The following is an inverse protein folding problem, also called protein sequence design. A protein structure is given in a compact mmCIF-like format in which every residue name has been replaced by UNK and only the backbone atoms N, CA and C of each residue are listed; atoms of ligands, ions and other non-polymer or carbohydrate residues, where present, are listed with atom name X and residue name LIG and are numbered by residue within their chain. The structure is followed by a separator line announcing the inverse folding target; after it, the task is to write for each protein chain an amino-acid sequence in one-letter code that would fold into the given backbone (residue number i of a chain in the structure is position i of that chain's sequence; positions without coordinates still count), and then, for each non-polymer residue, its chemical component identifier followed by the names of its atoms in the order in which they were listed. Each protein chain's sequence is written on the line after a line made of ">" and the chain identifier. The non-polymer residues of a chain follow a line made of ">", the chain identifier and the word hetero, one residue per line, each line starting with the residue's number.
data_IF_124220288168
#
_entry.id   IF_124220288168
#
_cell.length_a   1.000
_cell.length_b   1.000
_cell.length_c   1.000
_cell.angle_alpha   90.00
_cell.angle_beta   90.00
_cell.angle_gamma   90.00
#
_symmetry.space_group_name_H-M   'P 1'
#
loop_
_entity.id
_entity.type
_entity.pdbx_description
1 polymer ?
#
# COMPACT_ATOMS: atom_id res chain seq x y z
N UNK A 1 71.54 -23.42 29.11
CA UNK A 1 70.13 -23.45 29.00
C UNK A 1 69.43 -23.34 30.45
N UNK A 2 68.33 -22.77 30.25
CA UNK A 2 67.42 -22.77 31.49
C UNK A 2 66.45 -21.46 30.69
N UNK A 3 65.48 -21.72 29.36
CA UNK A 3 64.28 -21.04 29.06
C UNK A 3 63.38 -20.86 30.22
N UNK A 4 62.95 -20.18 30.70
CA UNK A 4 61.71 -19.67 32.01
C UNK A 4 60.45 -19.76 30.55
N UNK A 5 60.05 -20.34 30.88
CA UNK A 5 58.43 -20.41 29.65
C UNK A 5 57.32 -19.09 30.73
N UNK A 6 56.62 -18.04 30.06
CA UNK A 6 56.03 -17.39 30.05
C UNK A 6 54.90 -17.91 31.02
N UNK A 7 54.21 -17.43 31.75
CA UNK A 7 53.27 -17.58 33.02
C UNK A 7 51.99 -17.74 32.45
N UNK A 8 51.22 -18.70 32.42
CA UNK A 8 50.14 -18.99 31.78
C UNK A 8 49.08 -18.16 32.56
N UNK A 9 48.51 -17.32 31.68
CA UNK A 9 47.41 -16.60 31.85
C UNK A 9 45.98 -17.55 32.67
N UNK A 10 46.01 -17.22 33.91
CA UNK A 10 44.60 -17.60 34.53
C UNK A 10 43.99 -16.88 34.10
N UNK A 11 43.05 -17.43 33.04
CA UNK A 11 41.63 -17.27 32.95
C UNK A 11 40.73 -17.46 33.88
N UNK A 12 40.67 -16.68 34.56
CA UNK A 12 39.86 -16.55 35.52
C UNK A 12 38.37 -16.95 35.12
N UNK A 13 37.73 -17.75 36.17
CA UNK A 13 36.21 -18.33 36.04
C UNK A 13 35.17 -17.73 36.04
N UNK A 14 35.43 -16.22 36.50
CA UNK A 14 34.92 -15.10 36.78
C UNK A 14 34.31 -14.34 35.70
N UNK A 15 35.41 -14.09 34.86
CA UNK A 15 35.26 -13.51 33.20
C UNK A 15 34.76 -13.85 32.39
N UNK A 16 34.46 -15.71 32.49
CA UNK A 16 34.03 -16.12 31.47
C UNK A 16 32.24 -16.57 31.97
N UNK A 17 31.85 -16.54 33.72
CA UNK A 17 30.58 -16.28 34.04
C UNK A 17 30.45 -14.65 33.55
N UNK A 18 30.97 -13.33 33.71
CA UNK A 18 30.61 -12.10 33.65
C UNK A 18 29.99 -12.09 31.96
N UNK A 19 31.19 -12.56 30.77
CA UNK A 19 30.58 -13.07 29.23
C UNK A 19 29.36 -13.56 29.22
N UNK A 20 29.45 -14.65 29.77
CA UNK A 20 28.01 -15.91 29.73
C UNK A 20 26.95 -15.36 30.03
N UNK A 21 26.76 -14.25 30.85
CA UNK A 21 25.66 -13.81 31.63
C UNK A 21 25.18 -12.20 30.68
N UNK A 22 26.22 -11.68 30.28
CA UNK A 22 26.41 -10.66 29.41
C UNK A 22 25.62 -11.22 28.03
N UNK A 23 25.83 -12.74 27.27
CA UNK A 23 25.30 -12.65 26.16
C UNK A 23 24.08 -13.51 26.62
N UNK A 24 23.73 -13.79 27.79
CA UNK A 24 22.46 -14.30 28.13
C UNK A 24 21.29 -13.32 28.09
N UNK A 25 21.52 -12.19 28.99
CA UNK A 25 20.86 -10.84 28.93
C UNK A 25 20.65 -10.34 28.00
N UNK A 26 21.67 -10.21 26.55
CA UNK A 26 21.34 -9.43 25.12
C UNK A 26 20.33 -10.93 24.44
N UNK A 27 20.63 -12.07 24.66
CA UNK A 27 19.57 -12.97 23.78
C UNK A 27 18.37 -13.03 24.62
N UNK A 28 18.16 -13.15 25.70
CA UNK A 28 16.70 -13.15 26.43
C UNK A 28 15.72 -12.49 25.88
N UNK A 29 16.21 -11.07 25.59
CA UNK A 29 14.67 -10.55 25.27
C UNK A 29 14.11 -10.77 23.75
N UNK A 30 15.55 -11.33 22.89
CA UNK A 30 14.95 -11.93 21.41
C UNK A 30 13.86 -13.08 21.69
N UNK A 31 14.41 -13.87 22.60
CA UNK A 31 13.65 -15.48 22.56
C UNK A 31 12.59 -15.14 23.58
N UNK A 32 12.49 -14.17 24.48
CA UNK A 32 10.94 -13.58 24.69
C UNK A 32 10.06 -13.09 24.13
N UNK A 33 10.22 -12.50 23.26
CA UNK A 33 9.79 -11.92 21.55
C UNK A 33 9.23 -12.86 20.70
N UNK A 34 10.08 -13.42 20.57
CA UNK A 34 9.67 -15.09 19.49
C UNK A 34 9.35 -15.44 20.21
N UNK A 35 9.27 -16.20 21.34
CA UNK A 35 7.98 -17.07 21.90
C UNK A 35 6.64 -16.34 22.32
N UNK A 36 6.71 -14.80 22.36
CA UNK A 36 5.04 -14.26 22.47
C UNK A 36 4.48 -14.45 20.87
N UNK A 37 5.43 -13.51 19.97
CA UNK A 37 5.42 -14.00 18.91
C UNK A 37 4.41 -15.47 18.24
N UNK A 38 5.29 -16.45 18.71
CA UNK A 38 4.60 -17.59 18.00
C UNK A 38 3.58 -17.91 19.14
N UNK A 39 3.17 -17.81 20.30
CA UNK A 39 2.03 -17.95 20.82
C UNK A 39 0.80 -17.31 20.47
N UNK A 40 0.55 -15.73 20.10
CA UNK A 40 0.48 -14.96 19.27
C UNK A 40 -0.35 -15.62 17.73
N UNK A 41 0.99 -16.12 17.10
CA UNK A 41 0.52 -17.00 15.77
C UNK A 41 -0.25 -17.86 16.23
N UNK A 42 0.04 -19.04 16.78
CA UNK A 42 -0.65 -19.93 17.36
C UNK A 42 -2.39 -19.76 17.92
N UNK A 43 -2.52 -18.84 18.42
CA UNK A 43 -3.68 -17.78 19.11
C UNK A 43 -4.84 -17.44 17.88
N UNK A 44 -3.85 -16.95 16.81
CA UNK A 44 -4.79 -16.57 15.81
C UNK A 44 -4.91 -16.98 14.61
N UNK A 45 -4.22 -18.21 14.83
CA UNK A 45 -4.10 -20.22 14.01
C UNK A 45 -5.90 -20.57 14.24
N UNK A 46 -5.67 -20.81 15.79
CA UNK A 46 -6.84 -21.21 16.56
C UNK A 46 -8.33 -20.37 16.74
N UNK A 47 -8.19 -19.03 16.58
CA UNK A 47 -9.12 -18.51 15.89
C UNK A 47 -9.92 -18.31 15.00
N UNK A 48 -8.91 -18.28 13.73
CA UNK A 48 -9.16 -18.88 12.63
C UNK A 48 -10.07 -20.25 12.27
N UNK A 49 -9.23 -21.31 12.40
CA UNK A 49 -9.99 -22.69 12.64
C UNK A 49 -11.06 -22.55 13.01
N UNK A 50 -11.79 -22.23 14.44
CA UNK A 50 -12.68 -21.85 15.08
C UNK A 50 -14.15 -20.92 14.33
N UNK A 51 -13.17 -19.94 12.78
CA UNK A 51 -14.48 -18.85 12.55
C UNK A 51 -13.81 -18.96 10.95
N UNK A 52 -13.25 -20.16 10.40
CA UNK A 52 -12.91 -20.10 9.20
C UNK A 52 -13.81 -19.82 8.27
N UNK A 53 -15.17 -20.69 8.35
CA UNK A 53 -16.52 -20.55 7.18
C UNK A 53 -16.52 -18.72 7.04
N UNK A 54 -16.70 -18.17 8.32
CA UNK A 54 -16.98 -16.84 8.64
C UNK A 54 -16.23 -16.04 7.71
N UNK A 55 -14.58 -16.18 8.32
CA UNK A 55 -13.66 -15.36 7.46
C UNK A 55 -13.72 -15.76 5.80
N UNK A 56 -14.05 -17.00 5.66
CA UNK A 56 -13.96 -17.37 3.69
C UNK A 56 -15.53 -16.43 3.67
N UNK A 57 -16.23 -16.02 4.32
CA UNK A 57 -17.57 -15.34 3.59
C UNK A 57 -17.41 -13.67 3.77
N UNK A 58 -16.85 -13.82 4.51
CA UNK A 58 -15.61 -12.22 4.47
C UNK A 58 -15.18 -11.95 3.37
N UNK A 59 -14.57 -12.89 3.03
CA UNK A 59 -13.25 -12.51 1.68
C UNK A 59 -14.28 -12.12 0.83
N UNK A 60 -15.52 -13.60 0.34
CA UNK A 60 -16.34 -13.61 -0.61
C UNK A 60 -17.10 -12.40 -0.81
N UNK A 61 -17.40 -11.72 -0.13
CA UNK A 61 -18.30 -10.77 0.40
C UNK A 61 -17.44 -9.05 -0.05
N UNK A 62 -16.31 -8.94 0.51
CA UNK A 62 -15.11 -8.08 0.40
C UNK A 62 -15.27 -7.96 -1.10
N UNK A 63 -14.55 -9.22 -1.87
CA UNK A 63 -14.75 -8.93 -3.33
C UNK A 63 -15.71 -8.66 -3.91
N UNK A 64 -17.20 -9.03 -3.50
CA UNK A 64 -18.07 -8.89 -4.36
C UNK A 64 -18.15 -7.10 -4.11
N UNK A 65 -18.25 -6.43 -3.30
CA UNK A 65 -18.41 -5.05 -2.54
C UNK A 65 -16.95 -5.04 -2.88
N UNK A 66 -15.75 -4.79 -3.42
CA UNK A 66 -14.77 -4.54 -3.79
C UNK A 66 -14.08 -3.41 -2.93
N UNK A 67 -14.11 -4.26 -1.62
CA UNK A 67 -13.14 -3.81 -0.70
C UNK A 67 -12.05 -4.33 -0.33
N UNK A 68 -11.37 -3.42 -0.88
CA UNK A 68 -10.18 -3.96 -0.93
C UNK A 68 -9.13 -3.64 0.50
N UNK A 69 -9.79 -2.71 1.37
CA UNK A 69 -9.39 -2.33 2.70
C UNK A 69 -9.48 -3.30 3.29
N UNK A 70 -10.75 -4.13 3.45
CA UNK A 70 -11.11 -5.65 4.10
C UNK A 70 -10.55 -6.47 3.83
N UNK A 71 -9.68 -6.85 2.47
CA UNK A 71 -9.03 -7.61 1.71
C UNK A 71 -7.57 -7.68 2.74
N UNK A 72 -6.89 -6.76 2.60
CA UNK A 72 -5.97 -6.27 3.15
C UNK A 72 -6.13 -6.74 4.96
N UNK A 73 -6.73 -6.08 5.41
CA UNK A 73 -7.13 -6.58 6.94
C UNK A 73 -7.04 -7.66 7.27
N UNK A 74 -7.90 -8.58 6.71
CA UNK A 74 -7.82 -10.28 6.25
C UNK A 74 -6.63 -10.84 6.50
N UNK A 75 -5.71 -9.82 5.23
CA UNK A 75 -4.26 -10.19 5.14
C UNK A 75 -3.32 -10.43 6.02
N UNK A 76 -3.45 -8.68 6.49
CA UNK A 76 -2.51 -8.47 7.79
C UNK A 76 -2.90 -9.35 9.03
N UNK A 77 -4.23 -9.83 9.46
CA UNK A 77 -4.06 -11.14 10.55
C UNK A 77 -4.13 -11.89 10.42
N UNK A 78 -4.79 -12.65 9.16
CA UNK A 78 -3.94 -14.38 8.92
C UNK A 78 -3.42 -14.60 8.25
N UNK A 79 -2.53 -13.99 7.23
CA UNK A 79 -1.71 -14.04 6.42
C UNK A 79 -0.03 -14.85 6.81
N UNK A 80 0.15 -14.24 7.43
CA UNK A 80 1.26 -14.59 8.73
C UNK A 80 1.13 -16.14 9.41
N UNK A 81 0.02 -15.78 9.66
CA UNK A 81 -0.23 -17.11 11.03
C UNK A 81 -1.03 -18.71 10.35
N UNK A 82 -2.27 -18.13 9.43
CA UNK A 82 -3.20 -19.94 8.92
C UNK A 82 -2.08 -20.04 7.82
N UNK A 83 -2.13 -21.24 7.70
CA UNK A 83 -1.66 -21.90 6.89
C UNK A 83 -2.74 -22.97 5.76
N UNK A 84 -3.90 -22.81 5.66
CA UNK A 84 -5.03 -22.95 5.41
C UNK A 84 -4.83 -22.59 3.51
N UNK A 85 -4.68 -23.57 2.20
CA UNK A 85 -4.38 -23.59 1.29
C UNK A 85 -5.67 -22.83 0.75
N UNK A 86 -6.66 -22.87 0.70
CA UNK A 86 -8.16 -22.49 0.25
C UNK A 86 -8.23 -20.82 0.99
N UNK A 87 -8.02 -20.92 2.10
CA UNK A 87 -7.74 -19.31 2.39
C UNK A 87 -6.83 -18.30 1.40
N UNK A 88 -5.66 -19.21 1.42
CA UNK A 88 -4.73 -18.45 0.80
C UNK A 88 -4.97 -18.05 -1.14
N UNK A 89 -5.39 -19.07 -1.42
CA UNK A 89 -6.02 -18.77 -2.86
C UNK A 89 -7.11 -17.73 -2.98
N UNK A 90 -8.10 -18.20 -1.92
CA UNK A 90 -9.39 -17.85 -2.57
C UNK A 90 -8.98 -15.83 -1.83
N UNK A 91 -7.90 -15.79 -0.79
CA UNK A 91 -7.77 -14.19 -0.64
C UNK A 91 -7.13 -14.01 -1.72
N UNK A 92 -5.52 -14.33 -1.87
CA UNK A 92 -4.63 -14.19 -2.95
C UNK A 92 -5.80 -13.26 -4.68
N UNK A 93 -6.68 -14.45 -5.04
CA UNK A 93 -7.39 -14.33 -6.02
C UNK A 93 -8.45 -13.43 -5.97
N UNK A 94 -9.19 -12.99 -4.69
CA UNK A 94 -9.84 -12.18 -4.36
C UNK A 94 -9.51 -10.59 -4.91
N UNK A 95 -7.65 -10.24 -3.75
CA UNK A 95 -7.13 -9.21 -3.72
C UNK A 95 -6.82 -8.86 -5.07
N UNK A 96 -6.01 -9.85 -5.97
CA UNK A 96 -5.85 -9.61 -7.29
C UNK A 96 -6.73 -9.22 -8.52
N UNK A 97 -8.04 -9.56 -8.50
CA UNK A 97 -9.73 -9.61 -9.09
C UNK A 97 -9.42 -7.43 -8.67
N UNK A 98 -9.71 -7.68 -7.20
CA UNK A 98 -10.17 -6.13 -7.21
C UNK A 98 -9.18 -5.44 -7.64
N UNK A 99 -8.04 -5.37 -7.46
CA UNK A 99 -6.71 -4.35 -7.43
C UNK A 99 -6.84 -4.35 -8.97
N UNK A 100 -6.71 -5.58 -9.78
CA UNK A 100 -7.13 -5.10 -11.62
C UNK A 100 -8.04 -4.19 -11.50
N UNK A 101 -8.92 -4.36 -11.22
CA UNK A 101 -10.30 -3.24 -11.02
C UNK A 101 -10.42 -2.10 -11.05
N UNK A 102 -9.54 -1.87 -9.49
CA UNK A 102 -9.35 -0.50 -9.59
C UNK A 102 -8.14 0.25 -10.38
N UNK A 103 -7.14 -0.62 -11.20
CA UNK A 103 -6.75 -0.27 -11.81
C UNK A 103 -6.99 0.30 -13.49
N UNK A 104 -7.82 -0.81 -13.46
CA UNK A 104 -8.73 -0.31 -14.78
C UNK A 104 -9.42 0.77 -14.92
N UNK A 105 -10.08 1.06 -13.88
CA UNK A 105 -10.54 2.07 -13.48
C UNK A 105 -10.19 3.55 -13.19
N UNK A 106 -8.84 3.51 -12.86
CA UNK A 106 -7.82 4.75 -12.65
C UNK A 106 -7.72 4.91 -14.06
N UNK A 107 -6.92 3.86 -14.84
CA UNK A 107 -6.14 4.26 -16.60
C UNK A 107 -7.60 4.76 -16.95
N UNK A 108 -8.96 4.48 -16.98
CA UNK A 108 -9.58 5.21 -17.38
C UNK A 108 -10.32 6.23 -17.32
N UNK A 109 -10.11 6.52 -16.26
CA UNK A 109 -10.02 7.96 -15.23
C UNK A 109 -8.77 9.00 -15.87
N UNK A 110 -7.68 8.41 -15.92
CA UNK A 110 -6.63 8.86 -16.68
C UNK A 110 -6.96 9.32 -18.12
N UNK A 111 -6.92 8.07 -18.56
CA UNK A 111 -7.20 8.60 -20.11
C UNK A 111 -8.57 9.28 -20.81
N UNK A 112 -9.64 9.43 -19.74
CA UNK A 112 -10.94 10.50 -20.19
C UNK A 112 -10.16 11.98 -19.67
N UNK A 113 -9.55 12.21 -18.60
CA UNK A 113 -8.89 12.94 -18.19
C UNK A 113 -7.78 13.87 -19.26
N UNK A 114 -7.20 13.09 -19.72
CA UNK A 114 -6.03 13.32 -21.29
C UNK A 114 -7.10 13.94 -22.37
N UNK A 115 -7.73 13.05 -22.23
CA UNK A 115 -8.93 13.55 -23.62
C UNK A 115 -9.51 14.87 -23.45
N UNK A 116 -9.52 14.88 -22.23
CA UNK A 116 -11.29 16.54 -21.71
C UNK A 116 -9.74 17.52 -21.62
N UNK A 117 -8.97 16.93 -21.15
CA UNK A 117 -7.61 18.50 -21.46
C UNK A 117 -7.08 18.81 -23.19
N UNK A 118 -6.67 17.61 -23.83
CA UNK A 118 -6.71 17.49 -25.57
C UNK A 118 -7.42 18.60 -26.00
N UNK A 119 -9.15 18.20 -25.70
CA UNK A 119 -10.15 18.87 -26.28
C UNK A 119 -10.30 20.28 -25.92
N UNK A 120 -9.99 21.16 -24.73
CA UNK A 120 -10.08 21.87 -24.29
C UNK A 120 -8.38 22.66 -25.14
N UNK A 121 -7.39 21.83 -24.55
CA UNK A 121 -6.41 22.55 -25.60
C UNK A 121 -6.28 22.72 -26.91
N UNK A 122 -7.07 22.05 -28.27
CA UNK A 122 -7.65 22.04 -29.07
C UNK A 122 -8.78 23.12 -29.22
N UNK A 123 -9.96 23.10 -28.18
CA UNK A 123 -10.99 24.45 -28.68
C UNK A 123 -10.14 25.93 -28.08
N UNK A 124 -8.86 25.86 -28.03
CA UNK A 124 -8.22 27.28 -26.86
C UNK A 124 -7.29 27.60 -28.01
N UNK A 125 -6.93 26.64 -28.99
CA UNK A 125 -6.09 27.52 -30.27
C UNK A 125 -6.41 28.37 -31.06
N UNK A 126 -6.33 29.41 -31.14
CA UNK A 126 -6.56 30.63 -32.02
C UNK A 126 -6.87 30.32 -33.33
N UNK A 127 -7.48 29.87 -34.24
CA UNK A 127 -8.32 28.88 -35.38
C UNK A 127 -7.21 30.40 -36.52
N UNK A 128 -6.35 29.78 -37.34
CA UNK A 128 -5.17 30.34 -38.02
C UNK A 128 -6.10 30.68 -39.45
N UNK A 129 -7.20 30.26 -39.50
CA UNK A 129 -8.31 30.78 -40.59
C UNK A 129 -9.40 31.74 -40.07
N UNK A 130 -9.58 32.13 -39.07
CA UNK A 130 -10.11 33.12 -39.02
C UNK A 130 -9.20 34.31 -39.03
N UNK A 131 -10.43 35.24 -39.62
CA UNK A 131 -9.34 36.51 -40.10
C UNK A 131 -9.41 37.09 -38.80
N UNK A 132 -8.30 37.46 -38.57
CA UNK A 132 -7.79 38.06 -37.30
C UNK A 132 -8.42 39.58 -38.04
N UNK A 133 -9.78 40.29 -37.62
CA UNK A 133 -9.89 41.40 -37.68
C UNK A 133 -8.82 42.21 -37.29
N UNK A 134 -7.79 42.82 -37.38
CA UNK A 134 -7.42 43.34 -36.66
C UNK A 134 -7.80 44.04 -35.98
N UNK A 135 -7.55 44.16 -34.48
CA UNK A 135 -7.74 45.32 -33.82
C UNK A 135 -6.79 46.61 -34.25
N UNK A 136 -7.68 47.55 -35.25
CA UNK A 136 -7.62 48.70 -35.61
C UNK A 136 -8.31 49.50 -34.32
N UNK A 137 -6.99 50.23 -33.68
CA UNK A 137 -7.94 51.10 -32.55
C UNK A 137 -9.03 51.78 -32.70
N UNK A 138 -9.82 51.43 -32.99
CA UNK A 138 -11.69 52.59 -33.11
C UNK A 138 -12.51 52.30 -31.51
N UNK A 139 -11.34 52.89 -30.87
CA UNK A 139 -12.40 53.81 -29.81
C UNK A 139 -13.24 54.91 -30.61
N UNK A 140 -14.70 54.46 -30.56
CA UNK A 140 -15.63 54.93 -30.86
C UNK A 140 -16.41 54.26 -32.24
N UNK A 141 -17.53 53.76 -31.93
CA UNK A 141 -18.77 53.48 -32.45
C UNK A 141 -19.42 52.44 -31.89
N UNK A 142 -20.41 52.94 -30.67
CA UNK A 142 -21.48 52.55 -30.24
C UNK A 142 -22.95 52.54 -31.31
N UNK A 143 -22.50 52.04 -32.26
CA UNK A 143 -23.72 51.92 -32.80
C UNK A 143 -24.96 51.29 -32.00
N UNK A 144 -25.98 52.24 -31.63
CA UNK A 144 -26.99 51.92 -30.57
C UNK A 144 -28.45 51.98 -31.68
N UNK A 145 -29.07 50.48 -32.04
CA UNK A 145 -29.60 50.11 -33.18
C UNK A 145 -30.86 50.79 -32.48
N UNK A 146 -31.00 52.21 -33.09
CA UNK A 146 -32.61 52.67 -32.72
C UNK A 146 -33.94 51.83 -33.07
N UNK A 147 -34.63 51.25 -32.45
CA UNK A 147 -36.16 50.58 -32.81
C UNK A 147 -36.86 51.30 -32.39
N UNK A 148 -37.27 51.78 -33.77
CA UNK A 148 -38.69 52.78 -33.97
C UNK A 148 -40.00 51.52 -33.90
N UNK A 149 -41.02 51.53 -33.05
CA UNK A 149 -42.22 51.19 -32.94
C UNK A 149 -43.19 51.38 -33.72
N UNK A 150 -44.02 50.81 -34.70
CA UNK A 150 -45.01 50.86 -35.44
C UNK A 150 -46.25 50.35 -34.57
#
# INVERSE_FOLDING_TARGET
>A
MNSTPPTRESRHPRGIIQVALAAAIAITPILIKSHLDDNAQAAIAREYDSSRNEVLSRIDTAVRNHDLATLRGIESRYGGSVNDPEFKSVLNAGMAKVTARETEIELLISKHLDLVRHKEEVSFRPNPRQPQIAREDHQGAVQQLSILPH
#
